data_IF_010439082458
#
_entry.id   IF_010439082458
#
_cell.length_a   1.000
_cell.length_b   1.000
_cell.length_c   1.000
_cell.angle_alpha   90.00
_cell.angle_beta   90.00
_cell.angle_gamma   90.00
#
_symmetry.space_group_name_H-M   'P 1'
#
loop_
_entity.id
_entity.type
_entity.pdbx_description
1 polymer ?
#
# COMPACT_ATOMS: atom_id res chain seq x y z
N UNK A 1 -19.17 4.94 -42.22
CA UNK A 1 -18.41 5.56 -40.49
C UNK A 1 -19.60 5.06 -39.23
N UNK A 2 -18.94 4.21 -38.90
CA UNK A 2 -19.33 3.54 -37.53
C UNK A 2 -18.80 4.02 -36.53
N UNK A 3 -19.37 4.91 -35.38
CA UNK A 3 -19.90 5.19 -34.66
C UNK A 3 -18.99 4.54 -33.41
N UNK A 4 -17.58 4.78 -32.60
CA UNK A 4 -17.08 3.84 -31.45
C UNK A 4 -18.37 3.70 -30.49
N UNK A 5 -18.78 2.40 -30.77
CA UNK A 5 -19.39 2.51 -29.17
C UNK A 5 -19.14 2.13 -28.12
N UNK A 6 -19.63 3.26 -27.09
CA UNK A 6 -19.78 3.48 -26.05
C UNK A 6 -19.55 2.49 -24.84
N UNK A 7 -18.28 2.21 -24.27
CA UNK A 7 -17.76 0.83 -23.47
C UNK A 7 -18.98 0.64 -22.54
N UNK A 8 -19.72 -1.20 -22.67
CA UNK A 8 -20.37 -0.88 -21.85
C UNK A 8 -20.66 -0.20 -19.80
N UNK A 9 -19.34 0.29 -19.94
CA UNK A 9 -19.67 0.37 -18.53
C UNK A 9 -19.62 2.65 -18.62
N UNK A 10 -19.55 2.61 -19.60
CA UNK A 10 -19.83 4.21 -19.65
C UNK A 10 -20.75 4.34 -19.81
N UNK A 11 -22.21 3.45 -20.74
CA UNK A 11 -23.41 3.29 -20.85
C UNK A 11 -24.17 2.66 -19.49
N UNK A 12 -23.25 1.94 -18.38
CA UNK A 12 -24.39 2.01 -17.26
C UNK A 12 -23.49 2.83 -16.54
N UNK A 13 -23.04 4.00 -15.86
CA UNK A 13 -22.86 4.74 -15.45
C UNK A 13 -23.58 5.67 -15.82
N UNK A 14 -24.00 6.21 -17.06
CA UNK A 14 -24.80 7.52 -17.55
C UNK A 14 -26.31 6.73 -17.08
N UNK A 15 -26.70 5.30 -16.98
CA UNK A 15 -27.94 4.54 -16.93
C UNK A 15 -28.31 4.87 -15.54
N UNK A 16 -27.12 4.71 -14.73
CA UNK A 16 -27.52 4.40 -13.15
C UNK A 16 -27.99 6.12 -12.60
N UNK A 17 -28.58 7.11 -13.63
CA UNK A 17 -29.04 7.81 -13.03
C UNK A 17 -28.03 8.91 -12.09
N UNK A 18 -28.82 10.20 -11.95
CA UNK A 18 -27.93 11.28 -10.89
C UNK A 18 -28.13 10.46 -9.58
N UNK A 19 -26.79 10.27 -9.31
CA UNK A 19 -26.68 10.27 -7.16
C UNK A 19 -27.62 10.46 -6.58
N UNK A 20 -27.97 10.04 -6.23
CA UNK A 20 -29.57 10.38 -4.92
C UNK A 20 -28.42 11.61 -3.95
N UNK A 21 -29.70 12.50 -3.95
CA UNK A 21 -28.87 13.68 -2.96
C UNK A 21 -28.47 13.52 -1.46
N UNK A 22 -29.02 12.53 -1.05
CA UNK A 22 -28.51 11.73 0.27
C UNK A 22 -27.11 11.41 0.69
N UNK A 23 -26.62 10.22 -0.96
CA UNK A 23 -25.31 9.96 -0.99
C UNK A 23 -24.66 11.20 -1.42
N UNK A 24 -25.36 12.31 -2.25
CA UNK A 24 -24.48 13.60 -2.49
C UNK A 24 -23.93 14.36 -1.29
N UNK A 25 -24.92 14.40 -0.23
CA UNK A 25 -24.85 14.98 0.94
C UNK A 25 -23.83 14.15 1.80
N UNK A 26 -23.52 12.95 1.83
CA UNK A 26 -22.82 11.78 2.92
C UNK A 26 -21.12 12.10 2.09
N UNK A 27 -21.17 12.51 0.87
CA UNK A 27 -19.59 12.97 0.38
C UNK A 27 -18.89 14.10 0.48
N UNK A 28 -20.05 15.48 0.70
CA UNK A 28 -20.02 15.90 0.74
C UNK A 28 -18.59 16.68 2.09
N UNK A 29 -17.56 17.11 1.60
CA UNK A 29 -17.04 17.27 3.35
C UNK A 29 -17.36 18.48 3.60
N UNK A 30 -16.82 18.49 4.74
CA UNK A 30 -17.60 19.28 6.01
C UNK A 30 -17.00 20.54 5.51
N UNK A 31 -17.90 21.57 5.66
CA UNK A 31 -17.10 23.10 4.76
C UNK A 31 -16.49 23.47 5.97
N UNK A 32 -15.38 23.58 6.11
CA UNK A 32 -13.76 24.55 6.79
C UNK A 32 -13.39 23.68 7.03
N UNK A 33 -13.25 22.09 7.33
CA UNK A 33 -12.34 20.76 7.60
C UNK A 33 -10.93 21.41 6.98
N UNK A 34 -10.01 21.93 7.63
CA UNK A 34 -8.53 22.30 6.67
C UNK A 34 -8.03 20.73 6.24
N UNK A 35 -8.42 20.68 4.71
CA UNK A 35 -7.76 19.85 3.83
C UNK A 35 -6.42 19.56 4.96
N UNK A 36 -6.19 17.98 5.28
CA UNK A 36 -5.02 17.30 6.23
C UNK A 36 -3.52 17.91 4.96
N UNK A 37 -2.36 18.14 5.65
CA UNK A 37 -1.39 19.12 5.08
C UNK A 37 -0.57 17.83 4.82
N UNK A 38 -0.64 16.33 5.33
CA UNK A 38 -0.16 14.99 4.87
C UNK A 38 -0.87 13.92 5.12
N UNK A 39 -0.48 13.09 4.08
CA UNK A 39 -1.45 11.65 4.84
C UNK A 39 -0.09 10.61 5.45
N UNK A 40 -0.20 10.40 5.97
CA UNK A 40 0.10 9.19 6.40
C UNK A 40 -0.61 7.66 6.68
N UNK A 41 0.02 6.70 5.76
CA UNK A 41 -0.73 5.65 6.18
C UNK A 41 0.33 4.42 6.48
N UNK A 42 0.23 3.76 7.64
CA UNK A 42 0.70 2.75 8.52
C UNK A 42 0.50 1.28 8.26
N UNK A 43 1.27 0.97 7.31
CA UNK A 43 1.22 -0.18 7.27
C UNK A 43 1.93 -1.50 7.86
N UNK A 44 0.66 -1.73 9.04
CA UNK A 44 1.19 -2.96 9.85
C UNK A 44 1.09 -4.62 9.29
N UNK A 45 0.59 -5.03 8.19
CA UNK A 45 -0.02 -5.77 7.62
C UNK A 45 0.73 -6.08 6.36
N UNK A 46 1.47 -7.51 6.37
CA UNK A 46 2.02 -8.22 5.13
C UNK A 46 1.14 -8.68 4.34
N UNK A 47 -0.11 -8.79 4.07
CA UNK A 47 -1.38 -9.34 3.15
C UNK A 47 -1.23 -8.66 2.00
N UNK A 48 -1.28 -9.37 1.02
CA UNK A 48 -0.98 -8.97 -0.41
C UNK A 48 -2.24 -7.54 -0.83
N UNK A 49 -3.37 -8.63 -0.21
CA UNK A 49 -4.71 -7.01 -0.49
C UNK A 49 -4.63 -6.15 0.33
N UNK A 50 -3.88 -5.99 1.50
CA UNK A 50 -3.40 -4.88 2.03
C UNK A 50 -2.61 -3.67 1.76
N UNK A 51 -1.34 -4.97 1.65
CA UNK A 51 -0.41 -4.22 0.57
C UNK A 51 -0.61 -3.62 -0.63
N UNK A 52 -1.46 -3.98 -1.26
CA UNK A 52 -2.28 -3.27 -2.85
C UNK A 52 -3.19 -2.28 -2.20
N UNK A 53 -3.82 -2.20 -1.42
CA UNK A 53 -4.78 -1.26 -1.32
C UNK A 53 -4.59 -0.16 -0.01
N UNK A 54 -3.40 0.16 0.67
CA UNK A 54 -1.66 0.65 0.69
C UNK A 54 -1.32 1.43 -0.18
N UNK A 55 -0.91 1.08 -1.11
CA UNK A 55 -0.33 1.41 -2.69
C UNK A 55 -1.30 2.06 -3.55
N UNK A 56 -2.30 1.80 -3.64
CA UNK A 56 -3.48 2.31 -4.38
C UNK A 56 -3.99 3.59 -3.57
N UNK A 57 -4.24 3.85 -2.24
CA UNK A 57 -4.31 4.51 -1.60
C UNK A 57 -3.26 5.53 -1.90
N UNK A 58 -1.57 5.54 -1.63
CA UNK A 58 -0.56 5.95 -1.56
C UNK A 58 -0.30 6.99 -2.59
N UNK A 59 -0.71 6.20 -3.87
CA UNK A 59 -0.39 6.93 -5.51
C UNK A 59 -1.50 7.50 -5.74
N UNK A 60 -2.22 7.38 -5.20
CA UNK A 60 -3.70 7.65 -5.63
C UNK A 60 -3.57 9.85 -4.55
N UNK A 61 -3.39 9.40 -3.45
CA UNK A 61 -2.87 10.62 -3.06
C UNK A 61 -2.14 11.46 -3.26
N UNK A 62 -0.68 10.74 -3.52
CA UNK A 62 0.10 11.92 -4.11
C UNK A 62 -0.34 12.41 -5.50
N UNK A 63 -0.70 11.45 -6.73
CA UNK A 63 -1.34 11.85 -7.66
C UNK A 63 -2.39 13.19 -7.45
N UNK A 64 -2.86 13.10 -6.42
CA UNK A 64 -3.89 14.38 -6.45
C UNK A 64 -3.15 15.27 -5.78
N UNK A 65 -1.90 15.47 -5.63
CA UNK A 65 -1.19 16.46 -5.30
C UNK A 65 -1.16 16.40 -2.76
N UNK A 66 -1.24 15.76 -2.69
CA UNK A 66 -1.28 15.24 -1.33
C UNK A 66 0.16 15.00 -0.88
N UNK A 67 0.90 15.31 0.12
CA UNK A 67 2.27 14.96 0.49
C UNK A 67 1.59 13.38 1.30
N UNK A 68 2.14 12.83 0.89
CA UNK A 68 2.13 11.08 1.50
C UNK A 68 3.37 10.29 1.50
N UNK A 69 3.17 10.55 3.06
CA UNK A 69 4.23 9.20 3.85
C UNK A 69 3.43 7.44 4.18
N UNK A 70 4.40 6.49 4.07
CA UNK A 70 3.91 5.41 4.60
C UNK A 70 5.10 4.76 5.31
N UNK A 71 3.97 4.91 6.76
CA UNK A 71 5.18 3.90 8.03
C UNK A 71 5.14 2.37 7.56
N UNK A 72 6.15 2.02 6.93
CA UNK A 72 6.48 0.34 6.82
C UNK A 72 6.68 -0.57 8.55
N UNK A 73 5.72 -0.85 9.06
CA UNK A 73 5.99 -1.20 10.31
C UNK A 73 5.81 -3.21 10.22
N UNK A 74 6.08 -4.27 11.18
CA UNK A 74 5.39 -5.03 11.33
C UNK A 74 6.00 -6.38 10.47
N UNK A 75 4.53 -7.23 9.45
CA UNK A 75 4.57 -7.66 8.33
C UNK A 75 4.67 -6.74 6.87
N UNK A 76 4.15 -5.53 7.42
CA UNK A 76 4.06 -4.40 6.51
C UNK A 76 5.53 -4.06 5.73
N UNK A 77 6.31 -3.91 6.74
CA UNK A 77 7.97 -3.81 6.30
C UNK A 77 8.21 -4.85 5.02
N UNK A 78 7.76 -6.19 5.39
CA UNK A 78 8.79 -7.20 4.76
C UNK A 78 8.16 -7.30 3.10
N UNK A 79 7.01 -6.54 2.70
CA UNK A 79 6.82 -6.38 1.68
C UNK A 79 7.41 -5.43 0.53
N UNK A 80 8.34 -4.61 1.25
CA UNK A 80 9.61 -3.40 0.41
C UNK A 80 10.81 -3.89 1.09
N UNK A 81 11.13 -5.06 1.24
CA UNK A 81 12.26 -6.18 1.43
C UNK A 81 12.46 -6.30 -0.04
N UNK A 82 13.61 -6.06 -0.84
CA UNK A 82 14.45 -6.74 -2.15
C UNK A 82 13.89 -8.63 -2.15
N UNK A 83 13.62 -8.94 -3.23
CA UNK A 83 12.61 -10.14 -3.70
C UNK A 83 13.82 -11.43 -3.49
N UNK A 84 15.24 -10.95 -3.56
CA UNK A 84 15.87 -11.98 -3.38
C UNK A 84 16.80 -11.89 -2.21
N UNK A 85 16.02 -11.27 -1.28
CA UNK A 85 16.69 -11.05 0.00
C UNK A 85 15.89 -12.39 1.10
N UNK A 86 16.79 -12.89 1.98
CA UNK A 86 15.98 -13.99 2.87
C UNK A 86 16.52 -13.19 4.41
N UNK A 87 15.38 -13.57 5.28
CA UNK A 87 15.32 -12.73 6.52
C UNK A 87 16.68 -13.52 7.43
N UNK A 88 17.74 -13.21 7.47
CA UNK A 88 18.91 -13.79 8.10
C UNK A 88 19.75 -13.50 9.34
N UNK A 89 18.71 -13.47 10.24
CA UNK A 89 19.20 -12.47 11.35
C UNK A 89 19.86 -13.88 11.94
N UNK A 90 20.61 -13.53 13.29
CA UNK A 90 21.70 -14.49 13.56
C UNK A 90 21.11 -15.57 14.42
N UNK A 91 19.21 -15.23 15.10
CA UNK A 91 18.69 -15.77 16.25
C UNK A 91 18.21 -16.97 15.14
N UNK A 92 18.02 -18.09 15.32
CA UNK A 92 17.29 -19.55 15.67
C UNK A 92 16.11 -19.10 15.28
N UNK A 93 15.04 -18.30 15.82
CA UNK A 93 13.71 -17.86 15.64
C UNK A 93 13.90 -16.80 14.39
N UNK A 94 14.66 -16.26 14.21
CA UNK A 94 14.41 -15.39 13.28
C UNK A 94 14.62 -15.66 11.89
N UNK A 95 15.43 -17.34 11.74
CA UNK A 95 15.97 -18.40 10.52
C UNK A 95 14.36 -19.11 10.53
N UNK A 96 14.05 -19.47 11.84
CA UNK A 96 12.59 -19.85 11.51
C UNK A 96 11.69 -19.21 10.73
N UNK A 97 11.42 -17.82 11.01
CA UNK A 97 10.85 -16.96 10.92
C UNK A 97 10.88 -16.60 8.96
N UNK A 98 11.86 -17.11 8.18
CA UNK A 98 12.43 -16.90 7.44
C UNK A 98 12.17 -18.03 6.69
N UNK A 99 12.10 -18.94 6.80
CA UNK A 99 11.45 -20.28 5.93
C UNK A 99 10.16 -20.31 6.20
N UNK A 100 9.26 -19.59 7.43
CA UNK A 100 7.54 -19.59 7.12
C UNK A 100 7.63 -18.36 6.34
N UNK A 101 7.87 -17.32 6.24
CA UNK A 101 7.80 -16.29 5.54
C UNK A 101 8.84 -15.81 4.43
N UNK A 102 8.85 -15.74 3.65
CA UNK A 102 9.67 -14.91 2.55
C UNK A 102 8.92 -13.31 1.99
N UNK A 103 10.36 -12.51 2.16
CA UNK A 103 10.29 -11.05 2.27
C UNK A 103 9.65 -10.55 0.74
N UNK A 104 9.71 -9.85 0.33
CA UNK A 104 9.48 -8.93 -0.89
C UNK A 104 7.80 -9.16 -1.44
N UNK A 105 7.82 -8.08 -2.26
CA UNK A 105 6.35 -7.87 -2.60
C UNK A 105 5.62 -8.33 -3.48
N UNK A 106 6.79 -9.52 -4.39
CA UNK A 106 6.15 -10.79 -5.42
C UNK A 106 6.13 -12.33 -4.80
N UNK A 107 6.30 -11.98 -3.36
CA UNK A 107 6.14 -13.13 -2.41
C UNK A 107 4.86 -12.86 -1.57
N UNK A 108 4.19 -12.18 -1.17
CA UNK A 108 3.03 -11.79 -0.74
C UNK A 108 2.06 -12.77 -0.84
N UNK A 109 1.31 -13.11 0.15
CA UNK A 109 0.13 -14.26 0.41
C UNK A 109 -1.23 -13.35 0.73
N UNK A 110 -2.50 -14.11 0.42
CA UNK A 110 -3.27 -13.34 0.28
C UNK A 110 -3.99 -13.76 1.86
N UNK A 111 -4.41 -13.19 2.96
CA UNK A 111 -4.97 -13.59 4.34
C UNK A 111 -5.91 -14.36 4.25
N UNK A 112 -6.92 -14.37 3.24
CA UNK A 112 -8.15 -15.51 2.96
C UNK A 112 -7.56 -15.84 1.40
N UNK A 113 -8.22 -17.14 1.91
CA UNK A 113 -8.24 -17.87 0.14
C UNK A 113 -6.46 -18.15 -0.68
N UNK A 114 -5.91 -18.11 0.46
CA UNK A 114 -4.47 -18.38 -0.66
C UNK A 114 -4.06 -19.83 -1.13
N UNK A 115 -4.91 -20.99 -0.68
CA UNK A 115 -4.97 -21.90 -1.72
C UNK A 115 -4.04 -22.34 -2.21
N UNK A 116 -2.25 -22.62 -1.65
CA UNK A 116 -1.30 -22.67 -1.68
C UNK A 116 -0.93 -21.90 -3.18
N UNK A 117 -1.31 -20.35 -3.36
CA UNK A 117 -1.22 -19.69 -4.34
C UNK A 117 -2.11 -19.45 -5.33
N UNK A 118 -3.20 -20.14 -5.56
CA UNK A 118 -4.16 -20.36 -6.44
C UNK A 118 -4.90 -18.91 -6.55
N UNK A 119 -5.06 -18.49 -5.05
CA UNK A 119 -6.05 -16.91 -4.73
C UNK A 119 -5.08 -15.68 -5.25
N UNK A 120 -3.80 -15.64 -4.91
CA UNK A 120 -2.90 -14.69 -5.52
C UNK A 120 -3.25 -14.51 -6.60
N UNK A 121 -2.81 -16.10 -7.65
CA UNK A 121 -2.87 -15.83 -8.98
C UNK A 121 -4.18 -15.55 -9.96
N UNK A 122 -4.88 -15.67 -9.11
CA UNK A 122 -6.87 -15.85 -9.72
C UNK A 122 -6.88 -14.24 -9.32
N UNK A 123 -6.71 -13.72 -8.58
CA UNK A 123 -6.28 -12.10 -8.27
C UNK A 123 -5.75 -10.98 -9.39
N UNK A 124 -4.37 -12.02 -9.34
CA UNK A 124 -3.50 -11.10 -10.41
C UNK A 124 -4.08 -10.95 -11.83
N UNK A 125 -5.07 -12.17 -12.58
CA UNK A 125 -5.52 -12.40 -13.39
C UNK A 125 -6.64 -11.36 -13.78
N UNK A 126 -7.55 -11.08 -12.13
CA UNK A 126 -8.45 -10.33 -12.56
C UNK A 126 -8.21 -8.94 -12.62
N UNK A 127 -7.06 -8.62 -11.56
CA UNK A 127 -6.60 -7.53 -12.02
C UNK A 127 -5.96 -6.97 -13.19
N UNK A 128 -5.39 -7.66 -14.06
CA UNK A 128 -4.87 -7.81 -15.33
C UNK A 128 -6.55 -7.60 -16.84
N UNK A 129 -7.23 -8.42 -16.25
CA UNK A 129 -8.66 -8.27 -17.15
C UNK A 129 -9.00 -6.90 -16.72
N UNK A 130 -9.17 -6.43 -15.62
CA UNK A 130 -9.75 -4.70 -15.06
C UNK A 130 -8.75 -3.86 -15.27
N UNK A 131 -7.28 -3.56 -15.65
CA UNK A 131 -6.69 -2.84 -15.53
C UNK A 131 -6.16 -2.34 -14.68
N UNK A 132 -6.49 -3.19 -13.58
CA UNK A 132 -5.49 -2.55 -11.90
C UNK A 132 -4.18 -2.96 -11.95
N UNK A 133 -3.61 -1.92 -11.68
CA UNK A 133 -1.95 -1.76 -11.46
C UNK A 133 -1.56 -2.88 -10.72
N UNK A 134 -0.46 -3.61 -11.01
CA UNK A 134 -0.20 -4.73 -10.06
C UNK A 134 0.52 -4.06 -9.07
N UNK A 135 0.61 -4.84 -7.27
CA UNK A 135 1.76 -3.98 -5.97
C UNK A 135 2.71 -3.53 -7.01
N UNK A 136 3.63 -3.81 -7.27
CA UNK A 136 4.83 -3.75 -7.96
C UNK A 136 4.96 -2.49 -8.84
N UNK A 137 3.71 -2.08 -9.96
CA UNK A 137 3.90 -0.95 -10.62
C UNK A 137 3.24 0.46 -9.81
N UNK A 138 2.37 -0.01 -9.01
CA UNK A 138 1.83 0.84 -8.08
C UNK A 138 3.21 1.54 -6.76
N UNK A 139 3.64 0.10 -6.68
CA UNK A 139 4.77 0.98 -6.02
C UNK A 139 5.77 2.10 -6.56
N UNK A 140 6.45 1.78 -7.68
CA UNK A 140 7.56 2.43 -8.49
C UNK A 140 6.11 3.44 -9.07
N UNK A 141 4.93 3.97 -9.34
CA UNK A 141 4.16 4.48 -9.27
C UNK A 141 4.19 6.42 -7.98
N UNK A 142 4.49 5.28 -6.84
CA UNK A 142 4.06 5.95 -5.91
C UNK A 142 5.24 6.48 -5.34
N UNK A 143 6.67 5.98 -5.58
CA UNK A 143 7.47 6.11 -5.59
C UNK A 143 8.34 7.43 -6.27
N UNK A 144 7.38 7.06 -7.81
CA UNK A 144 7.85 8.60 -8.59
C UNK A 144 7.31 9.68 -8.32
N UNK A 145 5.87 9.29 -7.94
CA UNK A 145 5.09 10.62 -7.33
C UNK A 145 5.85 11.46 -5.79
N UNK A 146 6.25 10.84 -5.47
CA UNK A 146 7.65 11.53 -3.91
C UNK A 146 7.06 10.76 -3.13
N UNK A 147 5.87 9.91 -3.05
CA UNK A 147 5.70 9.31 -1.39
C UNK A 147 6.97 8.70 -0.65
N UNK A 148 7.03 8.80 0.47
CA UNK A 148 8.00 8.77 1.42
C UNK A 148 7.73 7.71 2.29
N UNK A 149 8.71 6.57 1.54
CA UNK A 149 8.76 4.93 2.57
C UNK A 149 9.68 5.68 3.83
N UNK A 150 8.68 5.08 5.12
CA UNK A 150 9.72 5.42 6.44
C UNK A 150 9.57 3.75 6.84
N UNK A 151 10.96 3.02 6.75
CA UNK A 151 10.78 1.55 7.77
C UNK A 151 11.46 1.98 8.86
N UNK A 152 10.15 1.28 9.60
CA UNK A 152 10.33 1.48 11.44
C UNK A 152 11.89 0.66 11.85
N UNK A 153 12.63 1.08 12.58
CA UNK A 153 13.73 0.79 12.98
C UNK A 153 13.58 -0.13 13.97
N UNK A 154 12.76 -0.15 14.77
CA UNK A 154 12.46 -1.42 15.77
C UNK A 154 11.86 -2.60 14.62
N UNK A 155 11.30 -2.59 14.06
CA UNK A 155 10.56 -3.66 13.40
C UNK A 155 12.49 -4.20 12.46
N UNK A 156 12.74 -3.16 11.94
CA UNK A 156 14.01 -3.50 11.05
C UNK A 156 15.21 -4.74 12.03
N UNK A 157 15.43 -4.07 13.27
CA UNK A 157 15.74 -5.11 14.52
C UNK A 157 15.52 -6.31 14.71
N UNK A 158 14.38 -5.87 14.93
CA UNK A 158 13.30 -7.44 15.69
C UNK A 158 14.02 -8.80 14.60
N UNK A 159 13.43 -7.93 13.34
CA UNK A 159 14.08 -9.31 11.65
C UNK A 159 15.05 -9.17 11.40
N UNK A 160 16.04 -8.80 12.06
CA UNK A 160 17.69 -8.39 11.56
C UNK A 160 17.84 -8.44 10.14
N UNK A 161 17.03 -7.01 9.87
CA UNK A 161 16.97 -6.77 8.74
C UNK A 161 18.06 -5.29 8.42
N UNK A 162 18.61 -5.42 7.28
CA UNK A 162 19.35 -3.83 7.45
C UNK A 162 18.81 -3.14 6.13
N UNK A 163 19.50 -1.78 6.20
CA UNK A 163 19.19 -0.99 4.81
C UNK A 163 19.49 -1.15 3.69
N UNK A 164 20.28 -2.13 3.27
CA UNK A 164 20.76 -2.78 2.12
C UNK A 164 19.81 -3.71 1.86
N UNK A 165 19.07 -4.17 2.82
CA UNK A 165 17.83 -5.68 2.64
C UNK A 165 16.28 -4.45 1.91
N UNK A 166 16.48 -3.40 1.81
CA UNK A 166 15.23 -2.70 1.28
C UNK A 166 15.23 -2.62 0.33
N UNK A 167 13.88 -2.31 -0.39
CA UNK A 167 13.87 -1.90 -2.05
C UNK A 167 14.78 -0.44 -1.88
N UNK A 168 15.10 0.02 -3.35
CA UNK A 168 16.01 1.37 -3.74
C UNK A 168 14.81 2.50 -3.38
N UNK A 169 15.15 3.12 -2.78
CA UNK A 169 14.49 4.93 -2.49
C UNK A 169 13.87 4.33 -1.31
N UNK A 170 14.03 3.57 -0.52
CA UNK A 170 13.73 3.82 0.75
C UNK A 170 14.30 4.99 1.19
N UNK A 171 13.36 5.64 2.56
CA UNK A 171 13.57 6.26 3.79
C UNK A 171 14.57 5.85 4.49
N UNK A 172 15.06 6.77 5.28
CA UNK A 172 15.96 6.27 6.65
C UNK A 172 14.88 5.77 7.84
N UNK A 173 15.31 4.57 8.45
CA UNK A 173 14.65 3.90 9.45
C UNK A 173 14.11 5.06 10.49
N UNK A 174 13.30 5.16 10.76
CA UNK A 174 12.49 6.19 11.62
C UNK A 174 11.86 5.12 12.97
N UNK A 175 11.36 6.14 14.34
CA UNK A 175 10.80 5.76 15.11
C UNK A 175 9.05 5.69 15.30
N UNK A 176 8.36 4.97 16.12
CA UNK A 176 7.26 5.37 15.90
C UNK A 176 6.91 6.80 16.88
N UNK A 177 7.73 7.63 17.74
CA UNK A 177 7.71 8.20 18.56
C UNK A 177 7.62 9.79 16.71
N UNK A 178 8.12 9.43 15.47
CA UNK A 178 8.52 10.74 14.74
C UNK A 178 7.17 10.26 13.91
N UNK A 179 6.46 9.50 13.59
CA UNK A 179 5.14 8.77 13.63
C UNK A 179 3.78 9.68 14.17
N UNK A 180 4.30 9.98 15.21
CA UNK A 180 3.57 10.17 16.48
C UNK A 180 3.50 12.12 16.42
N UNK A 181 4.74 12.38 15.88
CA UNK A 181 4.90 13.83 16.00
C UNK A 181 4.30 14.24 14.08
N UNK A 182 3.76 13.79 13.16
CA UNK A 182 3.80 14.41 12.28
C UNK A 182 2.40 14.14 12.45
N UNK A 183 1.71 12.86 12.94
CA UNK A 183 -0.16 13.19 13.79
C UNK A 183 -0.01 14.06 14.38
N UNK A 184 0.27 14.69 15.12
CA UNK A 184 0.20 16.28 16.44
C UNK A 184 0.53 17.66 15.61
N UNK A 185 0.85 16.76 14.40
CA UNK A 185 1.42 18.32 13.54
C UNK A 185 -0.09 18.20 12.44
N UNK A 186 -0.85 17.41 12.41
CA UNK A 186 -1.93 17.54 11.54
C UNK A 186 -1.95 16.72 10.55
N UNK A 187 -1.02 15.04 9.94
CA UNK A 187 -1.18 14.59 9.36
C UNK A 187 -2.40 13.62 9.21
N UNK A 188 -2.98 12.85 8.35
CA UNK A 188 -4.04 12.57 8.49
C UNK A 188 -3.72 11.07 8.50
N UNK A 189 -4.09 10.46 9.31
CA UNK A 189 -3.91 8.99 9.64
C UNK A 189 -4.73 7.83 8.79
N UNK A 190 -4.20 6.80 8.23
CA UNK A 190 -4.41 5.89 7.54
C UNK A 190 -3.75 4.52 8.03
N UNK A 191 -4.54 3.45 8.75
CA UNK A 191 -3.95 1.92 9.23
C UNK A 191 -4.40 1.26 8.26
N UNK A 192 -3.32 0.25 7.92
CA UNK A 192 -3.82 -0.95 7.10
C UNK A 192 -2.90 -2.28 7.18
#
# INVERSE_FOLDING_TARGET
>A
MTNPTSDPITQAIADAGPVPEVFAAAFKAPEGEKQPRELVIICYSGDLEKTWASLILASTAAASGTPTKMFLTFWGLQSFVKDEVRITGQGWMQKMLSFMQRPGISHRKLSKMNFLGIGPWMMGTLAKQYGVAKPKELLEAAMALGVELMPCQMTMDMFGLKRSDMIDGMGEPVGAATVIELLANGAAPLFI
#
